data_IF_350502213508
#
_entry.id   IF_350502213508
#
_cell.length_a   1.000
_cell.length_b   1.000
_cell.length_c   1.000
_cell.angle_alpha   90.00
_cell.angle_beta   90.00
_cell.angle_gamma   90.00
#
_symmetry.space_group_name_H-M   'P 1'
#
loop_
_entity.id
_entity.type
_entity.pdbx_description
1 polymer ?
#
# COMPACT_ATOMS: atom_id res chain seq x y z
N UNK A 1 41.36 -1.02 -31.56
CA UNK A 1 40.62 -2.12 -31.19
C UNK A 1 39.07 -2.72 -31.08
N UNK A 2 38.61 -3.25 -32.28
CA UNK A 2 37.36 -3.87 -31.73
C UNK A 2 37.09 -4.99 -30.65
N UNK A 3 37.23 -5.06 -29.65
CA UNK A 3 37.59 -6.33 -29.13
C UNK A 3 36.28 -7.46 -29.72
N UNK A 4 36.47 -8.38 -30.84
CA UNK A 4 35.44 -9.56 -31.08
C UNK A 4 35.40 -10.17 -30.06
N UNK A 5 33.79 -9.93 -29.40
CA UNK A 5 33.16 -11.22 -28.38
C UNK A 5 33.35 -12.11 -29.35
N UNK A 6 33.63 -13.30 -28.26
CA UNK A 6 33.29 -14.54 -28.36
C UNK A 6 32.02 -15.10 -28.26
N UNK A 7 31.11 -14.00 -28.78
CA UNK A 7 29.76 -14.37 -28.72
C UNK A 7 29.03 -13.38 -29.86
N UNK A 8 28.67 -14.39 -31.04
CA UNK A 8 27.43 -13.28 -31.61
C UNK A 8 26.21 -13.26 -30.74
N UNK A 9 25.25 -12.40 -31.44
CA UNK A 9 24.43 -12.54 -31.08
C UNK A 9 23.31 -13.52 -32.56
N UNK A 10 22.55 -14.77 -31.81
CA UNK A 10 21.66 -15.31 -32.81
C UNK A 10 20.35 -14.18 -33.26
N UNK A 11 19.84 -13.90 -32.26
CA UNK A 11 18.64 -12.53 -32.10
C UNK A 11 18.74 -11.70 -31.60
N UNK A 12 18.02 -10.79 -31.92
CA UNK A 12 18.06 -9.47 -31.13
C UNK A 12 16.64 -9.71 -30.26
N UNK A 13 16.96 -9.29 -28.91
CA UNK A 13 15.44 -9.36 -28.29
C UNK A 13 14.26 -8.68 -28.43
N UNK A 14 12.82 -9.35 -28.36
CA UNK A 14 11.83 -8.31 -29.12
C UNK A 14 11.73 -6.88 -27.95
N UNK A 15 11.84 -5.90 -28.30
CA UNK A 15 11.44 -4.59 -27.80
C UNK A 15 10.11 -4.76 -27.04
N UNK A 16 9.19 -5.52 -27.17
CA UNK A 16 7.39 -5.60 -26.33
C UNK A 16 7.93 -6.37 -24.77
N UNK A 17 9.08 -7.60 -24.78
CA UNK A 17 9.51 -7.50 -23.55
C UNK A 17 9.55 -5.84 -22.25
N UNK A 18 10.57 -5.19 -22.74
CA UNK A 18 9.97 -4.11 -21.66
C UNK A 18 9.71 -2.76 -22.12
N UNK A 19 8.78 -3.01 -23.26
CA UNK A 19 7.82 -2.15 -23.69
C UNK A 19 6.35 -2.33 -22.46
N UNK A 20 6.13 -3.79 -22.53
CA UNK A 20 4.93 -4.29 -22.11
C UNK A 20 4.98 -3.85 -20.35
N UNK A 21 6.45 -4.57 -20.05
CA UNK A 21 6.22 -3.69 -18.67
C UNK A 21 6.37 -2.60 -18.34
N UNK A 22 7.47 -1.54 -19.05
CA UNK A 22 6.67 -0.26 -19.22
C UNK A 22 5.04 0.32 -19.00
N UNK A 23 4.25 -0.62 -19.84
CA UNK A 23 2.87 -0.18 -19.78
C UNK A 23 2.05 -0.91 -18.57
N UNK A 24 2.42 -1.85 -17.94
CA UNK A 24 2.23 -2.42 -16.46
C UNK A 24 2.70 -1.95 -15.25
N UNK A 25 3.94 -1.40 -15.60
CA UNK A 25 4.11 0.11 -14.68
C UNK A 25 3.28 1.15 -14.88
N UNK A 26 3.13 1.70 -16.16
CA UNK A 26 1.94 2.73 -15.85
C UNK A 26 0.87 2.89 -15.63
N UNK A 27 0.51 1.43 -15.53
CA UNK A 27 -0.88 1.31 -14.93
C UNK A 27 -1.08 1.01 -13.36
N UNK A 28 -0.04 0.68 -13.16
CA UNK A 28 0.01 0.17 -11.45
C UNK A 28 0.23 1.69 -11.10
N UNK A 29 1.29 2.63 -11.41
CA UNK A 29 1.44 3.98 -11.28
C UNK A 29 0.52 4.90 -10.74
N UNK A 30 -0.55 4.79 -12.39
CA UNK A 30 -1.92 5.37 -12.48
C UNK A 30 -2.75 5.06 -10.77
N UNK A 31 -2.93 3.40 -10.51
CA UNK A 31 -3.67 3.28 -8.99
C UNK A 31 -2.91 3.63 -8.10
N UNK A 32 -1.56 3.71 -8.02
CA UNK A 32 -0.96 4.48 -7.12
C UNK A 32 -1.17 6.00 -7.10
N UNK A 33 -1.45 6.32 -7.52
CA UNK A 33 -1.35 8.06 -7.77
C UNK A 33 -3.14 8.08 -6.95
N UNK A 34 -3.74 7.37 -7.52
CA UNK A 34 -5.19 7.71 -7.07
C UNK A 34 -5.30 7.33 -5.69
N UNK A 35 -4.40 6.04 -5.72
CA UNK A 35 -4.31 5.48 -4.11
C UNK A 35 -3.94 6.65 -2.70
N UNK A 36 -2.86 7.44 -3.52
CA UNK A 36 -2.16 8.60 -2.58
C UNK A 36 -3.41 9.79 -2.28
N UNK A 37 -4.12 10.14 -3.58
CA UNK A 37 -4.99 11.24 -3.38
C UNK A 37 -5.86 10.41 -2.20
N UNK A 38 -6.45 9.89 -2.52
CA UNK A 38 -7.45 8.66 -1.58
C UNK A 38 -7.00 8.58 -0.15
N UNK A 39 -5.53 8.84 -0.01
CA UNK A 39 -5.16 8.29 1.49
C UNK A 39 -4.47 10.13 1.91
N UNK A 40 -4.35 10.90 1.54
CA UNK A 40 -4.25 12.07 2.21
C UNK A 40 -5.74 12.63 1.92
N UNK A 41 -6.54 12.51 1.40
CA UNK A 41 -8.16 13.29 1.22
C UNK A 41 -8.66 12.44 2.18
N UNK A 42 -8.71 11.53 2.78
CA UNK A 42 -9.66 10.57 3.73
C UNK A 42 -9.11 11.73 5.01
N UNK A 43 -8.42 11.64 5.71
CA UNK A 43 -7.93 12.32 6.67
C UNK A 43 -9.05 13.78 7.30
N UNK A 44 -8.85 14.30 5.91
CA UNK A 44 -8.92 15.62 6.10
C UNK A 44 -10.73 15.90 5.54
N UNK A 45 -11.61 14.68 5.04
CA UNK A 45 -12.65 14.39 5.16
C UNK A 45 -13.18 14.05 6.49
N UNK A 46 -12.67 12.78 7.21
CA UNK A 46 -12.63 12.48 8.38
C UNK A 46 -12.85 13.86 9.26
N UNK A 47 -11.88 14.64 9.68
CA UNK A 47 -11.80 15.76 10.18
C UNK A 47 -13.08 16.81 10.17
N UNK A 48 -13.83 17.09 8.65
CA UNK A 48 -14.81 17.50 8.73
C UNK A 48 -16.11 17.01 8.82
N UNK A 49 -16.18 15.55 8.88
CA UNK A 49 -17.50 14.80 9.00
C UNK A 49 -17.74 14.33 10.31
N UNK A 50 -16.87 13.90 11.45
CA UNK A 50 -16.45 13.58 12.87
C UNK A 50 -16.50 14.76 13.69
N UNK A 51 -17.08 15.56 14.48
CA UNK A 51 -16.49 16.44 15.17
C UNK A 51 -16.48 15.63 16.56
N UNK A 52 -14.83 16.45 16.47
CA UNK A 52 -13.91 16.50 17.56
C UNK A 52 -14.77 16.82 19.14
N UNK A 53 -15.68 16.79 19.28
CA UNK A 53 -16.26 17.53 20.70
C UNK A 53 -17.78 16.58 20.52
N UNK A 54 -18.11 16.08 21.24
CA UNK A 54 -19.80 15.15 21.82
C UNK A 54 -20.89 16.90 21.96
N UNK A 55 -20.30 17.63 22.90
CA UNK A 55 -21.39 18.57 22.64
C UNK A 55 -21.71 19.21 21.12
N UNK A 56 -20.78 19.47 19.98
CA UNK A 56 -21.59 19.74 18.84
C UNK A 56 -22.54 18.72 18.47
N UNK A 57 -22.17 17.24 18.66
CA UNK A 57 -23.81 16.81 18.40
C UNK A 57 -24.54 16.24 19.37
N UNK A 58 -24.38 16.73 20.22
CA UNK A 58 -25.54 16.87 22.03
C UNK A 58 -25.10 17.44 22.60
N UNK A 59 -26.03 18.58 23.36
CA UNK A 59 -25.35 19.53 24.13
C UNK A 59 -25.75 19.20 25.38
N UNK A 60 -24.83 19.25 26.58
CA UNK A 60 -25.06 18.75 27.74
C UNK A 60 -26.22 18.93 28.12
N UNK A 61 -26.70 18.31 28.87
CA UNK A 61 -28.12 18.27 29.44
C UNK A 61 -28.02 18.67 31.16
N UNK A 62 -27.82 20.47 31.33
CA UNK A 62 -27.42 20.90 32.44
C UNK A 62 -28.59 21.17 33.26
N UNK A 63 -29.51 21.37 32.81
CA UNK A 63 -31.03 21.24 33.65
C UNK A 63 -31.88 19.52 33.44
N UNK A 64 -31.36 18.56 32.75
CA UNK A 64 -31.52 17.23 32.70
C UNK A 64 -31.67 16.42 34.27
N UNK A 65 -31.98 14.81 34.23
CA UNK A 65 -31.93 14.45 35.34
C UNK A 65 -31.06 13.90 35.54
N UNK A 66 -30.09 13.45 36.61
CA UNK A 66 -28.83 12.80 36.69
C UNK A 66 -29.11 11.33 35.96
N UNK A 67 -30.06 10.89 35.80
CA UNK A 67 -30.05 9.66 34.56
C UNK A 67 -29.36 10.41 33.23
N UNK A 68 -30.26 11.47 32.77
CA UNK A 68 -29.58 12.45 31.46
C UNK A 68 -28.13 12.59 31.29
N UNK A 69 -27.43 12.83 32.59
CA UNK A 69 -26.58 13.65 32.20
C UNK A 69 -25.36 12.14 32.81
N UNK A 70 -25.71 10.89 33.39
CA UNK A 70 -25.24 9.86 33.42
C UNK A 70 -24.88 9.11 31.43
N UNK A 71 -26.35 8.89 31.10
CA UNK A 71 -26.48 8.50 29.68
C UNK A 71 -25.18 9.74 28.80
N UNK A 72 -25.40 10.83 28.76
CA UNK A 72 -24.63 12.05 28.29
C UNK A 72 -23.23 11.58 28.41
N UNK A 73 -22.96 11.47 29.89
CA UNK A 73 -21.50 11.32 29.90
C UNK A 73 -20.64 9.94 29.53
N UNK A 74 -21.74 8.80 29.23
CA UNK A 74 -21.30 7.68 28.31
C UNK A 74 -20.75 7.51 27.39
N UNK A 75 -21.84 8.41 26.40
CA UNK A 75 -22.08 8.82 25.20
C UNK A 75 -20.98 9.67 24.59
N UNK A 76 -20.03 10.22 25.51
CA UNK A 76 -18.66 11.19 25.36
C UNK A 76 -18.14 10.45 25.57
N UNK A 77 -18.28 9.53 26.07
CA UNK A 77 -16.46 8.42 26.14
C UNK A 77 -16.64 7.70 25.35
N UNK A 78 -17.64 6.72 25.17
CA UNK A 78 -18.00 6.32 23.39
C UNK A 78 -17.34 7.36 22.22
N UNK A 79 -17.72 8.61 22.26
CA UNK A 79 -17.58 9.18 21.12
C UNK A 79 -15.95 9.31 20.82
N UNK A 80 -15.44 10.33 22.08
CA UNK A 80 -14.01 10.45 22.08
C UNK A 80 -13.01 9.28 21.79
N UNK A 81 -13.35 7.89 22.46
CA UNK A 81 -12.86 6.38 21.89
C UNK A 81 -12.90 6.09 20.16
N UNK A 82 -13.98 6.78 19.17
CA UNK A 82 -14.03 6.61 18.52
C UNK A 82 -13.21 7.78 17.48
N UNK A 83 -13.65 8.67 17.99
CA UNK A 83 -12.81 10.38 17.69
C UNK A 83 -11.20 9.79 17.59
N UNK A 84 -10.67 9.10 18.75
CA UNK A 84 -8.71 8.91 18.64
C UNK A 84 -8.70 7.83 18.13
N UNK A 85 -9.77 6.46 17.86
CA UNK A 85 -9.57 5.48 16.82
C UNK A 85 -9.13 6.25 15.03
N UNK A 86 -9.99 6.79 15.02
CA UNK A 86 -9.76 7.62 13.33
C UNK A 86 -8.83 8.72 12.95
N UNK A 87 -8.27 9.40 14.22
CA UNK A 87 -7.46 10.15 14.49
C UNK A 87 -6.23 9.13 14.41
N UNK A 88 -5.71 7.86 15.13
CA UNK A 88 -4.76 7.00 14.87
C UNK A 88 -4.55 6.51 13.60
N UNK A 89 -6.15 6.14 12.99
CA UNK A 89 -5.82 5.97 11.46
C UNK A 89 -5.53 6.74 10.29
N UNK A 90 -6.00 7.78 10.57
CA UNK A 90 -5.83 9.28 9.90
C UNK A 90 -4.30 9.93 9.80
N UNK A 91 -3.47 9.26 11.26
CA UNK A 91 -2.06 9.40 11.13
C UNK A 91 -1.28 8.41 10.14
N UNK A 92 -2.11 6.77 10.44
CA UNK A 92 -1.73 5.53 9.23
C UNK A 92 -1.84 6.03 7.73
N UNK A 93 -3.10 6.53 7.53
CA UNK A 93 -3.20 6.82 6.38
C UNK A 93 -2.54 7.91 5.50
N UNK A 94 -2.23 9.03 6.20
CA UNK A 94 -0.94 10.46 5.88
C UNK A 94 0.37 9.61 5.27
N UNK A 95 0.68 8.68 6.37
CA UNK A 95 2.07 7.54 6.29
C UNK A 95 1.85 7.01 4.99
N UNK A 96 0.64 6.25 4.76
CA UNK A 96 0.27 5.41 3.73
C UNK A 96 0.45 6.28 2.21
N UNK A 97 0.25 7.49 1.87
CA UNK A 97 0.50 8.80 1.35
C UNK A 97 1.45 8.68 1.00
N UNK A 98 2.27 9.00 1.79
CA UNK A 98 3.73 9.28 1.73
C UNK A 98 4.22 8.34 0.93
N UNK A 99 4.10 7.05 1.54
CA UNK A 99 4.79 5.67 0.88
C UNK A 99 3.98 5.58 -0.46
N UNK A 100 2.67 5.70 -1.02
CA UNK A 100 2.49 5.50 -1.77
C UNK A 100 2.87 6.74 -3.04
N UNK A 101 3.26 7.80 -2.46
CA UNK A 101 3.70 8.64 -4.02
C UNK A 101 5.09 8.60 -3.83
N UNK A 102 5.68 7.99 -2.66
CA UNK A 102 7.29 7.34 -3.37
C UNK A 102 7.10 6.71 -4.22
N UNK A 103 6.02 5.23 -4.21
CA UNK A 103 6.36 4.38 -4.93
C UNK A 103 5.71 5.10 -6.52
N UNK A 104 5.13 5.94 -6.44
CA UNK A 104 4.35 6.65 -7.98
C UNK A 104 5.86 7.61 -8.65
N UNK A 105 6.68 8.22 -7.91
CA UNK A 105 7.53 8.61 -7.96
C UNK A 105 8.36 7.45 -9.19
N UNK A 106 9.18 6.43 -8.27
CA UNK A 106 10.09 5.20 -8.56
C UNK A 106 8.95 4.85 -9.35
N UNK A 107 7.89 4.40 -9.50
CA UNK A 107 7.06 3.72 -10.44
C UNK A 107 6.80 4.89 -12.34
N UNK A 108 6.96 5.84 -12.18
CA UNK A 108 7.20 6.97 -13.63
C UNK A 108 8.66 6.89 -13.92
N UNK A 109 9.55 7.11 -13.21
CA UNK A 109 11.05 6.74 -13.76
C UNK A 109 11.07 5.43 -14.12
N UNK A 110 10.40 4.31 -13.45
CA UNK A 110 10.71 2.64 -14.34
C UNK A 110 9.72 2.91 -15.35
N UNK A 111 8.81 3.09 -15.50
CA UNK A 111 7.66 3.38 -16.95
C UNK A 111 8.79 3.92 -18.31
N UNK A 112 9.25 5.31 -17.69
CA UNK A 112 10.03 5.92 -18.83
C UNK A 112 11.34 5.59 -19.67
N UNK A 113 12.56 4.83 -18.25
CA UNK A 113 13.59 4.67 -18.63
C UNK A 113 13.20 2.84 -19.20
N UNK A 114 12.17 1.93 -18.56
CA UNK A 114 11.80 0.91 -20.05
C UNK A 114 11.11 1.36 -21.67
N UNK A 115 10.55 2.21 -21.01
CA UNK A 115 9.85 2.68 -22.90
C UNK A 115 10.87 2.71 -23.82
N UNK A 116 11.75 3.70 -23.31
CA UNK A 116 13.22 4.19 -24.07
C UNK A 116 14.26 2.64 -24.01
N UNK A 117 13.73 1.79 -23.55
CA UNK A 117 15.24 0.25 -23.84
C UNK A 117 15.76 0.48 -22.76
N UNK A 118 15.73 1.07 -21.81
CA UNK A 118 17.20 1.32 -21.08
C UNK A 118 17.05 0.02 -20.40
N UNK A 119 17.26 -1.51 -20.50
CA UNK A 119 17.21 -2.35 -19.67
C UNK A 119 17.90 -2.54 -18.69
N UNK A 120 18.65 -2.16 -17.69
CA UNK A 120 19.54 -2.30 -16.94
C UNK A 120 19.28 -1.57 -15.89
N UNK A 121 18.92 -0.10 -16.10
CA UNK A 121 18.40 0.73 -15.09
C UNK A 121 17.02 0.52 -15.24
N UNK A 122 16.35 0.10 -16.32
CA UNK A 122 14.41 -0.01 -16.41
C UNK A 122 14.42 -1.16 -14.82
N UNK A 123 14.98 -2.59 -15.04
CA UNK A 123 14.80 -4.22 -14.53
C UNK A 123 15.27 -3.42 -12.86
N UNK A 124 16.17 -2.84 -12.65
CA UNK A 124 17.10 -1.93 -11.31
C UNK A 124 15.67 -1.39 -10.72
N UNK A 125 15.37 -0.70 -11.40
CA UNK A 125 14.25 0.58 -11.22
C UNK A 125 13.01 -0.23 -10.52
N UNK A 126 12.50 -1.16 -11.58
CA UNK A 126 11.27 -1.86 -10.94
C UNK A 126 11.42 -3.05 -9.77
N UNK A 127 13.24 -3.57 -9.75
CA UNK A 127 13.83 -4.00 -8.45
C UNK A 127 13.32 -3.18 -7.33
N UNK A 128 13.49 -2.26 -7.13
CA UNK A 128 13.49 -1.27 -6.39
C UNK A 128 11.87 -0.79 -6.00
N UNK A 129 11.26 -0.74 -6.96
CA UNK A 129 9.66 -0.48 -6.68
C UNK A 129 9.73 -1.54 -6.02
N UNK A 130 9.36 -2.98 -6.38
CA UNK A 130 8.69 -4.08 -5.31
C UNK A 130 9.62 -4.05 -4.12
N UNK A 131 10.77 -3.86 -3.99
CA UNK A 131 11.30 -3.81 -2.41
C UNK A 131 10.48 -2.52 -1.59
N UNK A 132 10.00 -1.17 -2.28
CA UNK A 132 9.89 -0.28 -1.73
C UNK A 132 8.56 -0.57 -1.03
N UNK A 133 7.62 -1.57 -1.69
CA UNK A 133 6.57 -1.48 -2.16
C UNK A 133 6.15 -2.79 -1.07
N UNK A 134 7.18 -4.08 -0.78
CA UNK A 134 6.98 -5.11 0.11
C UNK A 134 7.09 -4.28 1.68
N UNK A 135 8.52 -3.72 1.64
CA UNK A 135 9.21 -3.17 2.63
C UNK A 135 7.91 -2.20 3.58
N UNK A 136 7.29 -1.55 2.62
CA UNK A 136 6.48 -0.15 3.17
C UNK A 136 5.46 -1.11 3.31
N UNK A 137 4.74 -1.94 2.45
CA UNK A 137 3.34 -2.57 2.83
C UNK A 137 3.34 -3.51 4.54
N UNK A 138 4.54 -3.88 4.17
CA UNK A 138 4.72 -4.70 5.56
C UNK A 138 5.12 -3.92 6.94
N UNK A 139 5.61 -2.83 6.56
CA UNK A 139 5.31 -1.37 7.57
C UNK A 139 4.32 -1.14 8.33
N UNK A 140 3.10 -0.65 6.88
CA UNK A 140 2.24 0.05 7.46
C UNK A 140 1.43 -1.07 7.51
N UNK A 141 1.23 -2.48 7.35
CA UNK A 141 0.24 -3.38 7.49
C UNK A 141 0.86 -3.87 9.03
N UNK A 142 1.65 -3.75 9.42
CA UNK A 142 2.65 -3.74 11.27
C UNK A 142 1.91 -3.04 11.93
N UNK A 143 1.84 -1.47 11.66
CA UNK A 143 1.68 -0.41 12.16
C UNK A 143 0.04 -0.08 12.37
N UNK A 144 -0.93 -0.39 11.43
CA UNK A 144 -2.22 -0.79 11.07
C UNK A 144 -2.91 -1.92 12.38
N UNK A 145 -2.08 -3.01 11.86
CA UNK A 145 -2.39 -4.18 13.26
C UNK A 145 -2.07 -3.95 14.66
N UNK A 146 -1.56 -2.71 14.98
CA UNK A 146 -1.21 -2.17 16.28
C UNK A 146 -2.35 -1.30 16.81
N UNK A 147 -3.11 -0.56 15.91
CA UNK A 147 -4.23 0.72 16.21
C UNK A 147 -5.12 -0.71 15.87
N UNK A 148 -5.10 -1.67 15.16
CA UNK A 148 -6.51 -2.82 15.27
C UNK A 148 -7.80 -2.77 14.32
N UNK A 149 -8.03 -3.28 14.51
CA UNK A 149 -9.53 -3.56 13.02
C UNK A 149 -10.58 -2.80 13.58
N UNK A 150 -10.88 -2.57 14.86
CA UNK A 150 -11.87 -1.65 15.83
C UNK A 150 -12.04 -1.07 17.04
N UNK A 151 -11.72 0.11 16.87
CA UNK A 151 -12.04 0.91 18.23
C UNK A 151 -12.33 -0.31 19.89
N UNK A 152 -10.93 -0.02 20.81
CA UNK A 152 -11.66 -0.74 21.57
C UNK A 152 -12.07 0.15 22.32
N UNK A 153 -13.25 -0.12 22.71
CA UNK A 153 -14.44 0.60 23.60
C UNK A 153 -14.49 -0.19 24.94
N UNK A 154 -14.02 0.99 26.03
CA UNK A 154 -13.57 0.43 27.18
C UNK A 154 -15.15 0.65 28.12
N UNK A 155 -16.03 0.71 27.65
CA UNK A 155 -17.47 0.90 27.97
C UNK A 155 -17.85 -0.58 28.19
N UNK A 156 -17.44 -1.93 28.72
CA UNK A 156 -18.19 -2.71 29.09
C UNK A 156 -19.32 -2.70 28.19
N UNK A 157 -20.16 -3.45 27.00
CA UNK A 157 -21.11 -4.20 26.02
C UNK A 157 -21.76 -5.68 27.08
N UNK A 158 -21.71 -5.22 28.50
CA UNK A 158 -22.70 -6.34 28.94
C UNK A 158 -24.07 -6.53 28.04
N UNK A 159 -24.74 -5.30 27.59
CA UNK A 159 -25.83 -4.98 26.78
C UNK A 159 -26.28 -4.74 25.17
N UNK A 160 -24.70 -4.60 24.45
CA UNK A 160 -24.86 -4.49 23.68
C UNK A 160 -24.58 -6.32 22.62
N UNK A 161 -25.09 -6.84 21.90
CA UNK A 161 -25.12 -7.86 21.12
C UNK A 161 -23.74 -7.56 20.02
N UNK A 162 -22.69 -7.42 20.97
CA UNK A 162 -21.48 -7.52 19.50
C UNK A 162 -21.71 -8.58 18.89
N UNK A 163 -21.51 -8.87 17.87
CA UNK A 163 -21.45 -9.60 16.86
C UNK A 163 -19.92 -10.30 17.28
N UNK A 164 -19.48 -11.63 17.92
CA UNK A 164 -18.29 -11.78 17.84
C UNK A 164 -17.73 -11.64 16.84
N UNK A 165 -17.10 -11.25 16.80
CA UNK A 165 -16.11 -10.82 15.33
C UNK A 165 -14.32 -11.16 15.98
N UNK A 166 -14.28 -12.31 16.83
CA UNK A 166 -12.86 -12.25 17.70
C UNK A 166 -12.17 -13.35 16.57
N UNK A 167 -12.93 -13.88 15.40
CA UNK A 167 -12.54 -14.34 14.13
C UNK A 167 -11.69 -13.17 13.37
N UNK A 168 -12.36 -11.75 13.34
CA UNK A 168 -11.47 -11.18 12.45
C UNK A 168 -10.24 -10.55 12.51
N UNK A 169 -9.84 -10.15 13.31
CA UNK A 169 -8.81 -9.54 13.95
C UNK A 169 -7.00 -11.08 13.29
N UNK A 170 -7.56 -12.01 13.24
CA UNK A 170 -6.54 -13.21 12.94
C UNK A 170 -6.32 -13.37 11.46
N UNK A 171 -8.16 -13.36 11.50
CA UNK A 171 -8.15 -13.49 9.94
C UNK A 171 -7.81 -12.07 9.04
N UNK A 172 -7.74 -10.95 9.37
CA UNK A 172 -6.84 -9.65 8.49
C UNK A 172 -5.63 -10.12 8.61
N UNK A 173 -5.05 -10.48 9.91
CA UNK A 173 -3.18 -11.13 9.79
C UNK A 173 -3.42 -11.80 9.05
N UNK A 174 -3.48 -12.61 8.60
CA UNK A 174 -3.37 -13.90 7.31
C UNK A 174 -3.63 -13.12 6.43
N UNK A 175 -4.69 -12.44 6.33
CA UNK A 175 -4.88 -12.38 4.74
C UNK A 175 -3.89 -11.23 4.39
N UNK A 176 -3.97 -10.26 5.18
CA UNK A 176 -3.31 -9.01 4.69
C UNK A 176 -2.09 -9.41 4.80
N UNK A 177 -0.99 -10.21 5.57
CA UNK A 177 0.88 -10.48 5.05
C UNK A 177 0.31 -11.72 3.96
N UNK A 178 -0.54 -12.46 3.98
CA UNK A 178 -0.57 -13.35 2.62
C UNK A 178 -0.87 -12.44 1.30
N UNK A 179 -1.64 -11.51 1.07
CA UNK A 179 -2.02 -10.42 0.54
C UNK A 179 -0.31 -9.96 -0.19
N UNK A 180 0.24 -9.03 1.06
CA UNK A 180 1.43 -8.48 0.55
C UNK A 180 2.83 -9.96 -0.19
N UNK A 181 2.82 -10.93 0.50
CA UNK A 181 3.74 -12.11 0.14
C UNK A 181 3.61 -12.31 -1.83
N UNK A 182 1.97 -12.92 -1.52
CA UNK A 182 1.79 -13.04 -2.87
C UNK A 182 1.91 -11.86 -3.90
N UNK A 183 1.65 -10.82 -3.87
CA UNK A 183 1.47 -9.87 -4.75
C UNK A 183 2.70 -9.87 -5.08
N UNK A 184 3.74 -9.72 -4.04
CA UNK A 184 5.07 -8.90 -4.12
C UNK A 184 5.85 -10.03 -5.15
N UNK A 185 5.32 -11.26 -4.90
CA UNK A 185 5.78 -12.90 -5.65
C UNK A 185 5.63 -12.52 -7.11
N UNK A 186 4.55 -12.36 -7.19
CA UNK A 186 3.75 -12.14 -8.67
C UNK A 186 4.59 -11.18 -9.31
N UNK A 187 5.08 -9.73 -8.86
CA UNK A 187 5.43 -9.13 -9.52
C UNK A 187 7.27 -9.13 -9.84
N UNK A 188 7.63 -10.17 -8.37
CA UNK A 188 9.55 -10.35 -9.06
C UNK A 188 9.04 -11.67 -9.76
N UNK A 189 8.05 -12.40 -10.38
CA UNK A 189 7.95 -13.45 -11.61
C UNK A 189 8.20 -12.94 -12.61
N UNK A 190 7.18 -12.02 -12.72
CA UNK A 190 6.90 -11.25 -14.31
C UNK A 190 8.66 -10.48 -14.66
N UNK A 191 8.89 -9.75 -13.32
CA UNK A 191 10.05 -9.04 -13.23
C UNK A 191 11.28 -9.74 -13.83
N UNK A 192 11.83 -10.80 -13.13
CA UNK A 192 12.39 -12.38 -13.50
C UNK A 192 12.15 -13.02 -15.09
N UNK A 193 10.61 -13.19 -15.68
CA UNK A 193 10.54 -13.38 -16.93
C UNK A 193 10.61 -12.64 -17.95
N UNK A 194 10.42 -11.19 -17.39
CA UNK A 194 11.03 -9.89 -18.42
C UNK A 194 12.34 -9.67 -18.30
N UNK A 195 13.01 -10.27 -17.05
CA UNK A 195 14.79 -9.88 -17.38
C UNK A 195 15.59 -11.30 -17.98
N UNK A 196 15.09 -12.51 -18.14
CA UNK A 196 15.27 -13.57 -18.93
C UNK A 196 14.93 -13.10 -20.45
N UNK A 197 14.02 -12.77 -20.93
CA UNK A 197 13.81 -12.96 -22.12
C UNK A 197 13.93 -11.38 -22.83
N UNK A 198 14.44 -10.14 -21.94
CA UNK A 198 15.34 -9.38 -22.70
C UNK A 198 16.90 -9.10 -22.64
N UNK A 199 17.48 -10.47 -22.72
CA UNK A 199 18.96 -10.47 -23.13
C UNK A 199 18.86 -10.90 -24.29
N UNK A 200 19.84 -10.72 -25.16
CA UNK A 200 20.16 -11.07 -26.39
C UNK A 200 20.86 -12.60 -26.39
N UNK A 201 19.88 -13.49 -27.45
CA UNK A 201 20.66 -14.46 -27.02
C UNK A 201 22.09 -14.66 -27.72
N UNK A 202 23.02 -15.56 -27.30
CA UNK A 202 24.54 -15.73 -27.83
C UNK A 202 24.82 -17.23 -27.91
N UNK A 203 25.56 -17.31 -29.15
CA UNK A 203 26.30 -18.81 -29.27
C UNK A 203 27.92 -18.01 -28.80
N UNK A 204 28.41 -19.63 -28.28
CA UNK A 204 29.63 -19.62 -27.50
C UNK A 204 30.46 -19.88 -29.55
N UNK A 205 31.54 -19.16 -29.53
CA UNK A 205 31.91 -18.76 -30.86
C UNK A 205 33.42 -19.76 -30.59
N UNK A 206 32.77 -21.15 -30.76
CA UNK A 206 33.89 -22.10 -30.90
C UNK A 206 35.21 -22.67 -32.10
N UNK A 207 35.21 -20.71 -32.35
CA UNK A 207 36.87 -20.78 -33.54
C UNK A 207 37.52 -20.41 -32.86
N UNK A 208 37.90 -21.70 -31.96
CA UNK A 208 39.32 -22.07 -31.96
C UNK A 208 40.39 -22.75 -33.15
N UNK A 209 40.59 -22.41 -34.22
CA UNK A 209 41.61 -22.46 -35.35
C UNK A 209 42.65 -21.95 -34.77
#
# INVERSE_FOLDING_TARGET
MRVESAYSPISEPSPWWLKGLAIFMGIITLFMVLGTVSAIASPILIDRLLPGDYEEIEPYPVDGSEEEQAEWTENEVFWNELVEYYDEMGGLMEIQGVHSGILVIVGLFSTLVLWRGERDLGIKLVGSWIAINALGGAGLFWMFMRIGVMPDFTMNSQDAEVIDLSFIEPLTLVIGWGQIIICNGFFLAILALVSMKSKPEVLLNDRSD
#
